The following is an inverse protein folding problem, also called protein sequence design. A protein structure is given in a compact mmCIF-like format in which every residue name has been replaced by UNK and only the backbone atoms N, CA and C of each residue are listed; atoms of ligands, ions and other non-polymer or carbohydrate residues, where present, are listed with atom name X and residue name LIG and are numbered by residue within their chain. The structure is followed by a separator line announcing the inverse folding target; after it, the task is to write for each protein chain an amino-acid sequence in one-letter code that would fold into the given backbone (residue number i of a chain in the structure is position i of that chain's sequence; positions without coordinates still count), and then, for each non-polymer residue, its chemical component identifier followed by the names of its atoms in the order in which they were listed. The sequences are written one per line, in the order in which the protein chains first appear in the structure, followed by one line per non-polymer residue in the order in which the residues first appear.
data_IF_960690307915
#
_entry.id   IF_960690307915
#
_cell.length_a   1.000
_cell.length_b   1.000
_cell.length_c   1.000
_cell.angle_alpha   90.00
_cell.angle_beta   90.00
_cell.angle_gamma   90.00
#
_symmetry.space_group_name_H-M   'P 1'
#
loop_
_entity.id
_entity.type
_entity.pdbx_description
1 polymer ?
#
# COMPACT_ATOMS: atom_id res chain seq x y z
N UNK A 1 7.44 -1.42 2.57
CA UNK A 1 6.59 -1.08 3.47
C UNK A 1 6.78 -0.99 5.08
N UNK A 2 6.05 -1.12 6.14
CA UNK A 2 6.60 -1.24 7.04
C UNK A 2 5.34 -2.00 8.23
N UNK A 3 5.35 -2.51 9.15
CA UNK A 3 5.05 -3.12 10.24
C UNK A 3 4.76 -2.06 11.18
N UNK A 4 2.70 -2.12 11.61
CA UNK A 4 2.30 -1.48 12.39
C UNK A 4 2.38 -2.50 13.77
N UNK A 5 3.48 -2.06 14.41
CA UNK A 5 3.69 -3.07 15.77
C UNK A 5 2.90 -2.31 17.16
N UNK A 6 2.57 -1.58 17.09
CA UNK A 6 1.75 -0.75 18.17
C UNK A 6 1.31 0.76 17.64
N UNK A 7 0.24 1.32 18.16
CA UNK A 7 -0.37 2.35 18.12
C UNK A 7 -0.83 3.09 19.28
N UNK A 8 -1.11 4.43 18.99
CA UNK A 8 -1.94 5.40 20.04
C UNK A 8 -2.87 5.77 19.46
N UNK A 9 -3.77 6.44 20.78
CA UNK A 9 -5.00 7.48 20.43
C UNK A 9 -4.19 8.68 21.12
N UNK A 10 -4.31 9.70 20.37
CA UNK A 10 -4.05 11.21 20.69
C UNK A 10 -5.25 11.97 20.71
N UNK A 11 -5.23 13.10 21.73
CA UNK A 11 -6.39 13.99 22.19
C UNK A 11 -6.22 14.82 21.24
N UNK A 12 -6.97 15.36 19.95
CA UNK A 12 -6.71 15.87 19.14
C UNK A 12 -8.08 17.15 19.03
N UNK A 13 -8.35 18.27 19.26
CA UNK A 13 -9.39 19.34 19.16
C UNK A 13 -9.17 20.10 17.69
N UNK A 14 -10.26 20.02 16.78
CA UNK A 14 -9.81 20.68 15.86
C UNK A 14 -10.66 22.05 15.84
N UNK A 15 -10.78 23.35 15.03
CA UNK A 15 -11.14 24.15 15.09
C UNK A 15 -12.12 24.59 13.79
N UNK A 16 -13.76 23.88 13.70
CA UNK A 16 -14.55 23.63 12.49
C UNK A 16 -15.23 25.26 12.50
N UNK A 17 -15.18 26.32 13.29
CA UNK A 17 -15.42 27.33 13.79
C UNK A 17 -16.00 28.36 11.76
N UNK A 18 -15.40 28.02 10.96
CA UNK A 18 -15.29 28.54 9.84
C UNK A 18 -16.28 27.75 8.97
N UNK A 19 -16.70 26.54 9.52
CA UNK A 19 -18.26 25.27 8.83
C UNK A 19 -18.86 26.03 9.76
N UNK A 20 -19.14 27.03 10.54
CA UNK A 20 -20.79 26.88 11.53
C UNK A 20 -20.69 25.55 12.67
N UNK A 21 -19.43 24.14 12.73
CA UNK A 21 -19.58 23.41 13.81
C UNK A 21 -18.60 23.67 15.14
N UNK A 22 -18.09 24.80 15.62
CA UNK A 22 -17.38 25.08 16.46
C UNK A 22 -16.12 24.06 16.67
N UNK A 23 -15.89 24.19 17.96
CA UNK A 23 -14.67 22.89 18.66
C UNK A 23 -14.54 21.76 18.51
N UNK A 24 -14.38 20.95 18.02
CA UNK A 24 -14.81 19.84 18.03
C UNK A 24 -13.43 18.57 18.51
N UNK A 25 -13.65 17.83 19.73
CA UNK A 25 -12.40 17.37 20.62
C UNK A 25 -12.69 15.47 19.79
N UNK A 26 -11.58 15.08 19.64
CA UNK A 26 -11.65 13.66 19.18
C UNK A 26 -10.39 13.15 19.59
N UNK A 27 -9.79 11.94 18.97
CA UNK A 27 -8.66 11.32 19.34
C UNK A 27 -8.26 11.27 17.68
N UNK A 28 -6.38 11.34 17.39
CA UNK A 28 -6.00 10.84 15.93
C UNK A 28 -5.42 9.56 16.53
N UNK A 29 -5.45 8.66 15.19
CA UNK A 29 -4.47 6.99 15.42
C UNK A 29 -2.97 7.71 15.12
N UNK A 30 -2.35 7.36 15.49
CA UNK A 30 -0.69 7.61 15.59
C UNK A 30 -0.07 5.99 15.38
N UNK A 31 1.08 5.76 15.07
CA UNK A 31 1.77 5.23 15.21
C UNK A 31 3.42 5.36 14.50
N UNK A 32 4.37 5.02 15.45
CA UNK A 32 5.60 5.51 14.94
C UNK A 32 5.89 7.02 14.71
N UNK A 33 4.84 7.90 15.57
CA UNK A 33 4.97 9.70 15.16
C UNK A 33 4.15 9.52 13.95
N UNK A 34 3.60 9.08 13.04
CA UNK A 34 2.95 9.25 11.88
C UNK A 34 1.78 9.22 12.12
N UNK A 35 0.83 10.11 11.38
CA UNK A 35 -0.41 10.53 11.63
C UNK A 35 -1.53 9.16 10.44
N UNK A 36 -1.87 8.43 11.15
CA UNK A 36 -2.55 7.44 10.22
C UNK A 36 -3.73 7.47 9.57
N UNK A 37 -4.63 8.04 10.87
CA UNK A 37 -6.18 8.52 10.78
C UNK A 37 -6.12 10.13 11.67
N UNK A 38 -5.97 11.40 11.26
CA UNK A 38 -6.34 12.23 11.51
C UNK A 38 -7.89 12.96 12.89
N UNK A 39 -8.82 12.46 12.42
CA UNK A 39 -10.13 12.15 13.16
C UNK A 39 -10.71 10.74 13.29
N UNK A 40 -10.65 10.56 14.10
CA UNK A 40 -11.23 8.81 14.27
C UNK A 40 -12.86 8.87 14.47
N UNK A 41 -13.65 9.65 14.85
CA UNK A 41 -15.06 9.90 14.75
C UNK A 41 -15.55 10.23 13.66
N UNK A 42 -14.77 10.72 12.38
CA UNK A 42 -15.11 11.88 11.15
C UNK A 42 -14.65 10.85 9.99
N UNK A 43 -13.32 10.12 10.00
CA UNK A 43 -12.82 9.28 8.99
C UNK A 43 -13.80 7.89 8.69
N UNK A 44 -14.37 8.43 6.98
CA UNK A 44 -14.58 7.58 6.57
C UNK A 44 -14.26 6.01 6.33
N UNK A 45 -13.87 5.19 7.22
CA UNK A 45 -12.98 3.81 7.37
C UNK A 45 -13.86 2.70 6.36
N UNK A 46 -15.01 2.40 6.71
CA UNK A 46 -16.13 1.55 6.58
C UNK A 46 -15.92 1.88 4.78
N UNK A 47 -15.80 3.26 4.10
CA UNK A 47 -15.78 3.32 2.65
C UNK A 47 -14.60 2.54 1.97
N UNK A 48 -14.44 2.24 0.24
CA UNK A 48 -13.34 2.08 -0.37
C UNK A 48 -13.39 2.65 -1.68
N UNK A 49 -12.71 3.94 -1.24
CA UNK A 49 -11.44 4.02 -1.22
C UNK A 49 -12.10 5.03 0.76
N UNK A 50 -10.93 4.68 1.49
CA UNK A 50 -11.32 5.80 2.70
C UNK A 50 -10.49 6.90 2.96
N UNK A 51 -11.18 7.87 2.90
CA UNK A 51 -10.47 9.01 3.91
C UNK A 51 -10.01 9.36 5.29
N UNK A 52 -8.66 8.56 5.40
CA UNK A 52 -8.08 8.53 6.54
C UNK A 52 -7.76 10.47 7.31
N UNK A 53 -7.16 11.33 6.54
CA UNK A 53 -6.96 12.20 6.64
C UNK A 53 -8.22 13.22 6.38
N UNK A 54 -8.70 13.49 6.71
CA UNK A 54 -9.80 14.49 6.57
C UNK A 54 -10.12 15.89 6.76
N UNK A 55 -10.82 16.78 6.30
CA UNK A 55 -10.68 18.40 6.07
C UNK A 55 -10.15 19.07 7.59
N UNK A 56 -9.27 19.52 8.11
CA UNK A 56 -8.57 20.21 8.98
C UNK A 56 -9.79 21.45 9.25
N UNK A 57 -10.98 22.27 7.82
CA UNK A 57 -11.65 22.90 8.63
C UNK A 57 -13.28 22.89 8.55
N UNK A 58 -13.98 21.41 8.10
CA UNK A 58 -14.70 20.51 8.40
C UNK A 58 -15.22 19.99 8.95
N UNK A 59 -13.96 18.91 8.48
CA UNK A 59 -13.83 17.23 9.35
C UNK A 59 -14.57 16.62 8.49
N UNK A 60 -15.32 16.38 7.34
CA UNK A 60 -15.94 15.86 6.84
C UNK A 60 -15.12 15.11 5.49
N UNK A 61 -15.50 14.35 5.26
CA UNK A 61 -14.75 13.09 4.12
C UNK A 61 -15.13 13.87 2.77
N UNK A 62 -14.24 13.54 2.16
CA UNK A 62 -14.85 14.46 0.54
C UNK A 62 -14.27 15.31 0.43
N UNK A 63 -14.69 16.57 1.68
CA UNK A 63 -14.28 18.17 1.34
C UNK A 63 -13.27 18.86 1.19
N UNK A 64 -12.28 18.08 1.33
CA UNK A 64 -10.76 18.16 0.57
C UNK A 64 -10.36 16.69 -0.04
N UNK A 65 -8.98 17.60 -1.17
CA UNK A 65 -9.03 16.25 -2.07
C UNK A 65 -7.23 16.20 -1.25
N UNK A 66 -7.09 14.40 -1.13
CA UNK A 66 -6.17 13.57 -0.54
C UNK A 66 -6.12 13.16 1.02
N UNK A 67 -5.14 12.37 1.39
CA UNK A 67 -5.58 11.76 2.58
C UNK A 67 -6.47 10.07 1.93
N UNK A 68 -6.56 10.01 1.30
CA UNK A 68 -7.52 8.58 0.76
C UNK A 68 -6.62 6.74 0.28
N UNK A 69 -6.92 6.20 1.16
CA UNK A 69 -6.51 4.59 1.23
C UNK A 69 -7.77 3.56 0.39
N UNK A 70 -7.18 2.44 0.47
CA UNK A 70 -7.39 1.21 0.11
C UNK A 70 -7.18 0.26 1.20
N UNK A 71 -7.94 0.10 1.92
CA UNK A 71 -7.67 -1.37 3.23
C UNK A 71 -8.02 -2.51 2.16
N UNK A 72 -7.00 -3.42 2.14
CA UNK A 72 -6.76 -4.88 1.76
C UNK A 72 -6.28 -5.67 2.60
N UNK A 73 -6.75 -6.97 2.86
CA UNK A 73 -6.31 -8.25 3.36
C UNK A 73 -5.56 -8.86 2.53
N UNK A 74 -4.23 -9.57 2.85
CA UNK A 74 -3.09 -10.28 2.04
C UNK A 74 -2.88 -11.36 2.77
N UNK A 75 -2.64 -12.52 2.98
CA UNK A 75 -2.64 -13.40 3.97
C UNK A 75 -3.40 -13.04 5.34
N UNK A 76 -2.30 -13.15 6.41
CA UNK A 76 -2.58 -12.59 7.69
C UNK A 76 -2.32 -11.34 7.97
N UNK A 77 -2.45 -10.25 7.20
CA UNK A 77 -1.93 -8.95 7.08
C UNK A 77 -3.45 -8.25 6.96
N UNK A 78 -3.26 -7.13 6.98
CA UNK A 78 -4.50 -5.94 6.19
C UNK A 78 -2.74 -4.58 5.99
N UNK A 79 -3.42 -4.37 4.88
CA UNK A 79 -2.51 -3.47 4.02
C UNK A 79 -3.35 -2.24 3.84
N UNK A 80 -2.98 -1.09 3.86
CA UNK A 80 -3.23 0.51 3.78
C UNK A 80 -2.66 0.92 2.68
N UNK A 81 -2.92 0.58 1.35
CA UNK A 81 -1.98 1.25 -0.04
C UNK A 81 -2.68 2.14 -0.42
N UNK A 82 -2.67 2.80 -1.37
CA UNK A 82 -2.67 4.07 -2.09
C UNK A 82 -4.22 3.47 -2.94
N UNK A 83 -5.27 4.43 -3.03
CA UNK A 83 -6.50 3.88 -3.97
C UNK A 83 -6.55 3.60 -5.83
N UNK A 84 -5.61 2.81 -5.71
CA UNK A 84 -5.16 2.91 -6.98
C UNK A 84 -6.22 2.99 -8.09
N UNK A 85 -7.39 2.12 -7.94
CA UNK A 85 -8.44 2.36 -8.73
C UNK A 85 -9.13 3.40 -9.07
N UNK A 86 -8.99 4.09 -8.15
CA UNK A 86 -9.81 5.44 -8.27
C UNK A 86 -8.60 5.90 -9.13
N UNK A 87 -7.51 6.31 -8.57
CA UNK A 87 -6.38 7.59 -9.01
C UNK A 87 -6.58 7.39 -10.59
N UNK A 88 -6.26 6.10 -11.15
CA UNK A 88 -6.23 5.77 -12.61
C UNK A 88 -7.79 5.85 -13.64
N UNK A 89 -8.62 6.45 -12.97
CA UNK A 89 -9.84 6.86 -13.57
C UNK A 89 -9.55 8.26 -14.34
N UNK A 90 -9.21 8.97 -14.21
CA UNK A 90 -8.17 10.05 -14.96
C UNK A 90 -7.58 11.46 -13.83
N UNK A 91 -7.05 12.03 -14.54
CA UNK A 91 -6.56 13.33 -13.98
C UNK A 91 -6.81 13.79 -13.07
N UNK A 92 -7.78 14.18 -12.81
CA UNK A 92 -8.95 14.37 -11.67
C UNK A 92 -8.92 13.87 -10.21
N UNK A 93 -9.47 12.82 -10.95
CA UNK A 93 -9.17 11.53 -9.73
C UNK A 93 -8.12 11.54 -9.21
N UNK A 94 -6.95 11.15 -10.09
CA UNK A 94 -5.62 11.11 -9.31
C UNK A 94 -5.39 12.43 -8.17
N UNK A 95 -5.90 13.47 -8.26
CA UNK A 95 -5.68 14.72 -7.65
C UNK A 95 -6.53 14.25 -6.83
N UNK A 96 -7.92 14.13 -6.81
CA UNK A 96 -8.58 14.43 -5.65
C UNK A 96 -8.40 12.75 -4.63
N UNK A 97 -7.89 11.80 -4.88
CA UNK A 97 -7.88 10.62 -4.30
C UNK A 97 -6.40 10.16 -3.59
N UNK A 98 -5.29 11.47 -3.77
CA UNK A 98 -3.84 11.43 -3.65
C UNK A 98 -4.35 10.67 -2.14
N UNK A 99 -2.90 9.95 -2.14
CA UNK A 99 -2.42 9.34 -1.05
C UNK A 99 -2.33 9.99 0.16
N UNK A 100 -2.35 9.54 1.37
CA UNK A 100 -1.42 11.01 2.78
C UNK A 100 -0.46 10.68 2.31
N UNK A 101 0.60 11.42 3.02
CA UNK A 101 2.17 11.83 2.82
C UNK A 101 2.91 10.50 3.42
N UNK A 102 2.81 9.99 4.29
CA UNK A 102 3.16 8.85 4.98
C UNK A 102 3.50 7.47 3.76
N UNK A 103 2.48 7.47 2.57
CA UNK A 103 2.99 6.82 2.08
C UNK A 103 3.33 6.75 0.41
N UNK A 104 3.91 8.01 0.75
CA UNK A 104 4.79 8.24 -0.59
C UNK A 104 6.44 8.82 0.61
N UNK A 105 6.62 9.15 1.48
CA UNK A 105 7.80 9.19 2.49
C UNK A 105 8.49 8.26 2.51
N UNK A 106 9.43 8.47 2.09
CA UNK A 106 10.59 7.18 2.01
C UNK A 106 11.10 6.74 3.03
N UNK A 107 10.66 6.88 4.59
CA UNK A 107 10.70 6.71 5.84
C UNK A 107 9.74 5.35 6.21
N UNK A 108 8.41 5.26 5.99
CA UNK A 108 7.63 4.62 6.15
C UNK A 108 6.76 3.72 5.34
N UNK A 109 6.20 4.25 4.34
CA UNK A 109 5.86 3.88 3.12
C UNK A 109 4.44 3.18 3.78
N UNK A 110 3.77 1.94 2.91
CA UNK A 110 2.70 1.14 3.05
C UNK A 110 2.68 0.66 4.37
N UNK A 111 1.72 0.69 5.31
CA UNK A 111 1.48 0.16 6.61
C UNK A 111 1.26 -1.15 6.43
N UNK A 112 1.31 -1.82 7.33
CA UNK A 112 1.11 -3.55 7.33
C UNK A 112 0.58 -3.51 9.00
N UNK A 113 -0.73 -3.71 9.38
CA UNK A 113 -0.74 -4.56 9.88
C UNK A 113 -1.50 -5.83 10.31
N UNK A 114 -0.46 -6.47 11.14
CA UNK A 114 -0.75 -8.22 11.29
C UNK A 114 -2.64 -8.21 11.66
N UNK A 115 -2.93 -9.06 11.71
CA UNK A 115 -4.58 -9.28 12.10
C UNK A 115 -4.86 -9.27 14.17
N UNK A 116 -3.58 -9.43 14.50
CA UNK A 116 -3.92 -9.72 15.87
C UNK A 116 -3.88 -7.91 16.45
N UNK A 117 -2.83 -7.52 15.89
CA UNK A 117 -3.02 -5.69 16.17
C UNK A 117 -4.05 -5.09 15.06
N UNK A 118 -4.49 -5.19 14.30
CA UNK A 118 -5.41 -4.83 13.38
C UNK A 118 -7.07 -4.91 14.35
N UNK A 119 -7.22 -6.28 14.76
CA UNK A 119 -8.70 -6.28 15.25
C UNK A 119 -8.06 -5.55 16.79
N UNK A 120 -6.95 -5.87 17.52
CA UNK A 120 -6.94 -4.53 18.32
C UNK A 120 -7.15 -3.38 18.23
N UNK A 121 -6.82 -2.83 17.04
CA UNK A 121 -7.39 -1.32 16.62
C UNK A 121 -8.83 -1.53 16.35
N UNK A 122 -9.23 -2.18 15.92
CA UNK A 122 -10.56 -2.02 15.79
C UNK A 122 -12.03 -2.49 17.18
N UNK A 123 -11.14 -2.94 17.97
CA UNK A 123 -11.92 -2.75 19.26
C UNK A 123 -11.52 -1.51 19.82
N UNK A 124 -10.77 -0.64 19.39
CA UNK A 124 -10.39 0.71 20.16
C UNK A 124 -11.45 1.74 18.74
N UNK A 125 -11.40 1.45 17.42
CA UNK A 125 -12.25 2.30 16.62
C UNK A 125 -13.28 1.05 15.90
N UNK A 126 -14.60 1.37 16.23
CA UNK A 126 -15.64 0.44 15.71
C UNK A 126 -16.11 0.94 14.38
N UNK A 127 -15.85 1.56 13.78
CA UNK A 127 -15.72 2.06 12.43
C UNK A 127 -14.73 1.38 11.25
N UNK A 128 -13.69 0.67 12.31
CA UNK A 128 -12.73 0.14 11.04
C UNK A 128 -13.41 -1.40 10.73
N UNK A 129 -13.07 -2.06 9.41
CA UNK A 129 -14.27 -2.93 8.88
C UNK A 129 -13.87 -4.27 9.63
N UNK A 130 -14.12 -5.42 9.19
CA UNK A 130 -13.56 -6.49 9.92
C UNK A 130 -12.95 -7.36 9.26
N UNK A 131 -12.28 -8.05 9.59
CA UNK A 131 -10.93 -8.81 8.59
C UNK A 131 -11.38 -9.48 7.80
N UNK A 132 -12.73 -10.07 8.18
CA UNK A 132 -13.44 -10.40 7.07
C UNK A 132 -14.81 -10.29 6.23
N UNK A 133 -15.00 -8.95 6.17
CA UNK A 133 -15.21 -7.53 5.58
C UNK A 133 -14.36 -7.00 4.42
N UNK A 134 -13.04 -6.80 4.88
CA UNK A 134 -12.29 -6.43 4.31
C UNK A 134 -11.46 -7.12 2.53
N UNK A 135 -11.88 -6.40 1.41
CA UNK A 135 -11.26 -6.97 0.24
C UNK A 135 -10.32 -7.42 0.26
N UNK A 136 -9.57 -9.16 -0.64
CA UNK A 136 -8.50 -9.11 -0.88
C UNK A 136 -7.54 -8.45 -1.63
N UNK A 137 -6.29 -8.12 -1.84
CA UNK A 137 -5.53 -7.35 -2.52
C UNK A 137 -5.19 -8.53 -3.55
N UNK A 138 -5.55 -7.82 -4.66
CA UNK A 138 -5.75 -8.19 -6.10
C UNK A 138 -4.06 -8.24 -6.64
N UNK A 139 -3.96 -9.24 -7.69
CA UNK A 139 -2.68 -8.76 -8.45
C UNK A 139 -2.23 -7.76 -8.94
N UNK A 140 -3.68 -6.84 -9.46
CA UNK A 140 -3.33 -5.67 -10.03
C UNK A 140 -2.99 -4.55 -9.32
N UNK A 141 -3.48 -4.70 -8.21
CA UNK A 141 -2.94 -3.52 -6.88
C UNK A 141 -1.92 -4.28 -6.20
N UNK A 142 -0.98 -5.11 -6.37
CA UNK A 142 -0.28 -5.77 -5.72
C UNK A 142 1.11 -4.90 -6.93
N UNK A 143 0.48 -5.37 -8.41
CA UNK A 143 1.67 -4.41 -9.47
C UNK A 143 1.73 -3.22 -8.80
N UNK A 144 0.81 -2.44 -8.52
CA UNK A 144 1.07 -1.23 -8.67
C UNK A 144 1.84 -0.96 -6.95
N UNK A 145 1.68 -1.87 -6.07
CA UNK A 145 2.67 -1.58 -4.94
C UNK A 145 3.85 -1.87 -5.25
N UNK A 146 4.00 -2.98 -5.45
CA UNK A 146 5.47 -3.25 -6.33
C UNK A 146 5.98 -1.97 -6.97
N UNK A 147 5.23 -1.23 -8.13
CA UNK A 147 5.77 0.21 -8.60
C UNK A 147 6.36 1.01 -7.55
N UNK A 148 5.06 1.30 -6.45
CA UNK A 148 4.91 2.27 -5.70
C UNK A 148 6.32 2.34 -4.79
N UNK A 149 6.83 1.04 -4.29
CA UNK A 149 7.69 0.41 -3.43
C UNK A 149 9.02 0.54 -4.42
N UNK A 150 8.90 0.58 -5.38
CA UNK A 150 10.04 0.03 -6.26
C UNK A 150 11.45 1.29 -6.04
N UNK A 151 12.47 0.88 -5.66
CA UNK A 151 13.78 1.88 -5.49
C UNK A 151 13.46 2.62 -6.64
N UNK A 152 14.43 3.80 -6.23
CA UNK A 152 14.64 4.71 -7.54
C UNK A 152 13.75 4.71 -9.10
N UNK A 153 12.34 4.51 -8.62
CA UNK A 153 11.19 3.74 -9.52
C UNK A 153 11.91 3.16 -10.45
N UNK A 154 12.82 1.74 -9.46
CA UNK A 154 12.84 0.77 -10.89
C UNK A 154 11.56 0.38 -11.85
N UNK A 155 10.81 0.65 -11.43
CA UNK A 155 9.02 -0.25 -12.28
C UNK A 155 8.79 1.30 -13.30
N UNK A 156 9.61 2.48 -13.21
CA UNK A 156 8.59 3.45 -13.32
C UNK A 156 7.97 4.22 -12.26
N UNK A 157 7.12 5.88 -12.91
CA UNK A 157 5.95 6.26 -11.94
C UNK A 157 4.82 6.11 -12.22
N UNK A 158 3.94 5.68 -11.23
CA UNK A 158 2.33 5.69 -11.65
C UNK A 158 2.51 7.00 -11.69
N UNK A 159 0.73 7.13 -12.71
CA UNK A 159 -0.12 6.17 -13.37
C UNK A 159 0.39 5.16 -14.13
N UNK A 160 1.67 5.74 -14.78
CA UNK A 160 2.41 4.91 -16.10
C UNK A 160 2.29 3.61 -15.66
N UNK A 161 1.95 2.50 -17.28
CA UNK A 161 2.35 1.19 -17.14
C UNK A 161 3.80 0.53 -16.36
N UNK A 162 3.94 -0.06 -15.14
CA UNK A 162 4.92 -0.68 -14.84
C UNK A 162 6.05 -1.18 -15.95
N UNK A 163 7.24 -0.52 -16.42
CA UNK A 163 8.35 -0.41 -16.94
C UNK A 163 9.47 -1.12 -15.93
N UNK A 164 10.20 -2.11 -16.15
CA UNK A 164 11.17 -2.50 -15.15
C UNK A 164 12.73 -2.14 -16.09
N UNK A 165 13.34 -0.99 -15.54
CA UNK A 165 14.39 -0.54 -15.69
C UNK A 165 15.88 -1.29 -16.42
N UNK A 166 16.05 -1.71 -16.56
CA UNK A 166 17.20 -3.19 -16.82
C UNK A 166 18.49 -2.34 -17.00
N UNK A 167 18.50 -1.00 -17.17
CA UNK A 167 19.85 -0.11 -17.57
C UNK A 167 20.39 0.27 -16.07
N UNK A 168 19.44 0.08 -15.13
CA UNK A 168 19.80 0.47 -13.61
C UNK A 168 20.58 -0.91 -13.02
N UNK A 169 20.39 -1.80 -13.53
CA UNK A 169 20.75 -3.52 -12.63
C UNK A 169 21.66 -3.77 -13.25
N UNK A 170 23.04 -4.24 -12.15
CA UNK A 170 23.96 -4.59 -12.66
C UNK A 170 24.29 -6.39 -12.64
N UNK A 171 23.32 -6.66 -12.03
CA UNK A 171 23.49 -8.46 -11.84
C UNK A 171 22.09 -8.92 -11.18
N UNK A 172 21.93 -10.17 -11.29
CA UNK A 172 20.95 -10.74 -10.53
C UNK A 172 21.43 -12.04 -9.60
N UNK A 173 20.68 -12.29 -8.19
CA UNK A 173 21.67 -13.53 -7.51
C UNK A 173 21.05 -14.50 -8.61
N UNK A 174 21.76 -15.65 -8.46
CA UNK A 174 21.62 -17.12 -9.06
C UNK A 174 20.73 -17.35 -10.27
N UNK A 175 21.28 -16.57 -11.30
CA UNK A 175 20.46 -16.42 -12.57
C UNK A 175 20.78 -15.73 -13.82
N UNK A 176 20.91 -15.72 -15.11
CA UNK A 176 20.97 -14.98 -16.18
C UNK A 176 20.07 -13.50 -15.92
N UNK A 177 20.72 -12.70 -16.10
CA UNK A 177 20.04 -10.86 -16.22
C UNK A 177 19.21 -10.98 -16.75
N UNK A 178 19.11 -10.74 -17.89
CA UNK A 178 18.61 -10.73 -19.63
C UNK A 178 16.82 -11.37 -18.98
N UNK A 179 17.38 -12.39 -18.91
CA UNK A 179 16.42 -13.80 -18.65
C UNK A 179 15.41 -13.19 -17.32
N UNK A 180 15.87 -13.11 -16.06
CA UNK A 180 15.22 -12.59 -15.08
C UNK A 180 14.13 -11.37 -15.16
N UNK A 181 15.47 -10.13 -15.53
CA UNK A 181 14.98 -9.45 -16.17
C UNK A 181 13.40 -9.12 -16.88
N UNK A 182 13.30 -10.34 -17.94
CA UNK A 182 12.29 -10.48 -18.97
C UNK A 182 10.83 -11.27 -17.98
N UNK A 183 11.15 -12.11 -17.37
CA UNK A 183 10.70 -12.83 -16.23
C UNK A 183 9.95 -11.66 -15.63
N UNK A 184 10.32 -10.64 -15.50
CA UNK A 184 9.67 -9.88 -14.10
C UNK A 184 8.82 -8.97 -15.04
N UNK A 185 9.36 -8.64 -16.18
CA UNK A 185 8.42 -7.32 -16.78
C UNK A 185 7.00 -8.49 -17.66
N UNK A 186 7.43 -9.81 -17.82
CA UNK A 186 6.11 -10.48 -18.46
C UNK A 186 5.15 -10.31 -17.11
N UNK A 187 6.12 -10.94 -15.72
CA UNK A 187 5.00 -11.31 -14.69
C UNK A 187 3.86 -10.28 -15.04
N UNK A 188 4.51 -9.07 -14.23
CA UNK A 188 4.20 -7.97 -14.06
C UNK A 188 3.00 -7.23 -15.09
N UNK A 189 3.25 -7.57 -16.46
CA UNK A 189 2.76 -7.55 -17.68
C UNK A 189 1.09 -7.71 -17.69
N UNK A 190 1.19 -9.11 -17.35
CA UNK A 190 0.39 -10.47 -17.03
C UNK A 190 -0.97 -10.33 -16.36
N UNK A 191 -0.22 -9.33 -15.03
CA UNK A 191 -1.41 -9.16 -13.67
C UNK A 191 -1.25 -7.50 -13.76
N UNK A 192 -0.96 -6.93 -14.82
CA UNK A 192 -1.10 -5.91 -14.57
C UNK A 192 -2.60 -5.06 -14.31
N UNK A 193 -3.74 -5.74 -14.65
CA UNK A 193 -5.23 -5.80 -15.21
C UNK A 193 -5.71 -7.07 -14.57
N UNK A 194 -4.97 -7.88 -13.97
CA UNK A 194 -5.71 -9.03 -12.63
C UNK A 194 -6.35 -8.83 -12.02
N UNK A 195 -7.57 -9.44 -11.82
CA UNK A 195 -8.46 -9.16 -10.51
C UNK A 195 -8.08 -10.49 -9.98
N UNK A 196 -7.27 -11.29 -10.29
CA UNK A 196 -6.74 -12.90 -8.98
C UNK A 196 -7.00 -12.05 -7.99
N UNK A 197 -7.28 -12.77 -6.53
CA UNK A 197 -6.62 -12.46 -5.51
C UNK A 197 -5.82 -13.35 -5.09
N UNK A 198 -5.05 -12.48 -4.19
CA UNK A 198 -3.62 -12.92 -3.91
C UNK A 198 -3.65 -14.01 -2.59
N UNK A 199 -2.58 -15.21 -2.83
CA UNK A 199 -2.65 -16.14 -1.75
C UNK A 199 -1.57 -15.56 -0.89
N UNK A 200 -1.26 -15.54 0.49
CA UNK A 200 -0.15 -16.03 0.78
C UNK A 200 0.78 -16.88 0.48
N UNK A 201 1.58 -16.48 0.81
CA UNK A 201 2.96 -17.93 0.53
C UNK A 201 4.16 -17.85 1.10
N UNK A 202 4.93 -18.71 1.76
CA UNK A 202 6.10 -19.37 2.11
C UNK A 202 7.22 -19.03 1.38
N UNK A 203 8.11 -17.94 1.33
CA UNK A 203 8.79 -17.89 0.76
C UNK A 203 10.07 -18.98 0.64
N UNK A 204 10.52 -19.30 -1.07
CA UNK A 204 11.42 -20.09 -1.25
C UNK A 204 12.53 -19.41 -1.62
N UNK A 205 12.45 -18.68 -2.80
CA UNK A 205 13.91 -17.95 -3.23
C UNK A 205 13.43 -16.61 -3.58
N UNK A 206 14.09 -15.89 -3.34
CA UNK A 206 13.79 -14.17 -3.89
C UNK A 206 14.18 -14.33 -5.49
N UNK A 207 14.03 -13.36 -5.89
CA UNK A 207 14.43 -12.80 -7.58
C UNK A 207 15.32 -11.94 -6.99
N UNK A 208 16.68 -11.61 -6.66
CA UNK A 208 17.05 -10.26 -6.41
C UNK A 208 18.34 -10.13 -6.89
N UNK A 209 17.93 -8.71 -7.33
CA UNK A 209 18.74 -7.88 -8.45
C UNK A 209 19.98 -7.27 -7.23
N UNK A 210 20.76 -6.88 -8.01
CA UNK A 210 21.81 -5.73 -7.63
C UNK A 210 21.92 -4.57 -8.77
N UNK A 211 21.73 -3.53 -7.10
CA UNK A 211 21.19 -2.04 -8.46
C UNK A 211 22.20 -1.12 -8.13
N UNK A 212 22.27 -0.47 -9.44
CA UNK A 212 23.48 0.99 -9.76
C UNK A 212 22.86 1.94 -9.12
N UNK A 213 22.26 1.96 -8.09
CA UNK A 213 21.69 3.21 -7.37
C UNK A 213 21.92 3.31 -6.04
N UNK A 214 21.85 5.16 -5.18
CA UNK A 214 22.52 5.11 -4.25
C UNK A 214 21.97 4.57 -3.18
N UNK A 215 22.52 4.14 -2.07
CA UNK A 215 21.38 3.81 -0.61
C UNK A 215 20.81 2.38 -0.99
N UNK A 216 20.47 1.73 -2.22
CA UNK A 216 19.66 0.15 -2.08
C UNK A 216 20.75 -0.31 -3.10
N UNK A 217 21.71 -1.10 -2.93
CA UNK A 217 22.24 -2.37 -2.93
C UNK A 217 22.14 -3.85 -3.43
N UNK A 218 20.85 -4.05 -3.57
CA UNK A 218 19.61 -4.87 -3.78
C UNK A 218 18.46 -4.63 -3.71
N UNK A 219 17.25 -5.41 -4.50
CA UNK A 219 15.91 -5.26 -4.72
C UNK A 219 15.53 -6.62 -5.45
N UNK A 220 14.72 -7.16 -4.80
CA UNK A 220 13.63 -8.13 -4.79
C UNK A 220 11.84 -8.14 -5.39
N UNK A 221 11.73 -8.14 -6.42
CA UNK A 221 10.17 -7.69 -7.04
C UNK A 221 9.31 -9.05 -6.63
N UNK A 222 9.78 -10.32 -7.05
CA UNK A 222 9.26 -11.80 -7.11
C UNK A 222 10.01 -12.25 -6.33
N UNK A 223 9.51 -13.72 -5.71
CA UNK A 223 10.29 -14.60 -5.64
C UNK A 223 9.38 -15.97 -6.47
N UNK A 224 10.53 -17.01 -6.36
CA UNK A 224 10.28 -18.41 -6.95
C UNK A 224 10.15 -19.36 -6.45
N UNK A 225 8.88 -19.98 -6.33
CA UNK A 225 8.04 -21.33 -5.95
C UNK A 225 9.54 -23.05 -6.28
N UNK A 226 9.66 -24.12 -5.52
CA UNK A 226 10.44 -25.19 -6.29
C UNK A 226 9.44 -25.40 -7.51
N UNK A 227 8.01 -25.16 -7.56
CA UNK A 227 7.83 -25.71 -9.11
C UNK A 227 8.26 -24.49 -10.16
N UNK A 228 8.56 -23.86 -9.98
CA UNK A 228 8.65 -22.93 -10.79
C UNK A 228 8.03 -21.43 -11.21
N UNK A 229 7.09 -21.70 -10.23
CA UNK A 229 6.02 -20.86 -10.39
C UNK A 229 6.59 -19.15 -9.78
N UNK A 230 5.92 -17.28 -9.65
CA UNK A 230 6.30 -16.83 -9.35
C UNK A 230 5.54 -15.81 -8.64
N UNK A 231 5.94 -15.83 -7.34
CA UNK A 231 4.80 -14.54 -6.51
C UNK A 231 5.38 -13.13 -6.55
N UNK A 232 4.61 -12.27 -5.92
CA UNK A 232 4.90 -10.48 -5.79
C UNK A 232 5.99 -11.00 -4.33
N UNK A 233 6.81 -10.37 -3.96
CA UNK A 233 7.41 -9.66 -2.95
C UNK A 233 6.80 -9.21 -2.26
N UNK A 234 5.92 -8.63 -1.54
CA UNK A 234 5.86 -7.37 -0.57
C UNK A 234 6.57 -6.76 0.46
N UNK A 235 7.67 -6.93 0.16
CA UNK A 235 8.92 -6.92 1.19
C UNK A 235 8.53 -7.26 2.56
N UNK A 236 8.50 -8.87 2.75
CA UNK A 236 7.73 -9.48 4.12
C UNK A 236 7.00 -10.49 3.83
N UNK A 237 5.67 -9.80 2.66
CA UNK A 237 4.76 -10.42 2.17
C UNK A 237 4.94 -11.22 0.61
N UNK A 238 5.06 -12.70 0.98
CA UNK A 238 5.18 -13.70 -0.09
C UNK A 238 3.34 -13.42 -0.52
N UNK A 239 2.94 -13.00 -1.74
CA UNK A 239 1.88 -12.97 -2.24
C UNK A 239 1.73 -13.86 -4.17
N UNK A 240 1.01 -14.93 -4.05
CA UNK A 240 0.70 -15.56 -5.45
C UNK A 240 -0.81 -15.28 -5.93
N UNK A 241 -0.37 -14.85 -7.73
CA UNK A 241 -1.29 -14.72 -8.11
C UNK A 241 -2.64 -15.72 -8.86
N UNK A 242 -3.37 -16.55 -8.14
CA UNK A 242 -3.89 -17.98 -9.16
C UNK A 242 -4.27 -17.53 -10.36
N UNK A 243 -3.91 -18.63 -11.42
CA UNK A 243 -4.56 -18.94 -12.51
C UNK A 243 -4.75 -20.52 -12.94
N UNK A 244 -6.12 -20.15 -13.04
CA UNK A 244 -7.00 -21.48 -13.09
C UNK A 244 -6.24 -22.40 -14.02
#
# INVERSE_FOLDING_TARGET
MWYVESYELRDVTFDYTSSSLGMFATKALHSNGVCLVNNIDRAGVDEDPSQVLVCDCCGFPGCESGGYISIRRVGNYVVWIPAFTKMLEGAWKSSQYTPPGYLTETKYGIPVFEWATFDSLRKTLDTLPTIESIPSLMACEAVRVLQWCAPFSMLGKFPDPPQLRADAILAVTDGDLARECDVVQRHLNENANSTFELEPVSTIAPIEFHLDVPKYTSWSPLVRYNDGRLAFNLDTIGAYANQP
#
